data_IF_910581033090
#
_entry.id   IF_910581033090
#
_cell.length_a   1.000
_cell.length_b   1.000
_cell.length_c   1.000
_cell.angle_alpha   90.00
_cell.angle_beta   90.00
_cell.angle_gamma   90.00
#
_symmetry.space_group_name_H-M   'P 1'
#
loop_
_entity.id
_entity.type
_entity.pdbx_description
1 polymer ?
#
# COMPACT_ATOMS: atom_id res chain seq x y z
N UNK A 1 25.88 -26.80 46.79
CA UNK A 1 25.00 -25.59 47.76
C UNK A 1 24.02 -25.47 47.89
N UNK A 2 23.46 -25.68 49.40
CA UNK A 2 22.00 -25.73 50.09
C UNK A 2 20.96 -24.81 49.06
N UNK A 3 20.17 -25.32 48.87
CA UNK A 3 18.99 -24.29 48.58
C UNK A 3 18.55 -23.27 49.56
N UNK A 4 19.52 -21.86 49.62
CA UNK A 4 18.28 -20.63 51.26
C UNK A 4 17.09 -20.46 51.03
N UNK A 5 16.56 -21.15 52.12
CA UNK A 5 15.17 -21.09 52.57
C UNK A 5 14.92 -19.93 52.81
N UNK A 6 14.19 -19.13 51.88
CA UNK A 6 13.86 -18.58 51.70
C UNK A 6 12.60 -18.27 53.15
N UNK A 7 12.75 -17.11 53.95
CA UNK A 7 11.85 -16.89 55.25
C UNK A 7 10.16 -16.44 55.13
N UNK A 8 9.47 -17.29 55.94
CA UNK A 8 8.43 -16.20 55.08
C UNK A 8 8.08 -14.83 55.30
N UNK A 9 8.81 -14.14 56.24
CA UNK A 9 8.84 -12.01 55.76
C UNK A 9 9.62 -12.10 54.74
N UNK A 10 10.76 -12.78 54.47
CA UNK A 10 11.14 -12.72 52.37
C UNK A 10 10.33 -12.89 51.63
N UNK A 11 9.63 -13.98 51.44
CA UNK A 11 8.43 -14.44 50.83
C UNK A 11 7.15 -13.45 50.79
N UNK A 12 6.98 -12.76 51.88
CA UNK A 12 6.02 -11.70 52.10
C UNK A 12 6.62 -10.16 51.57
N UNK A 13 7.78 -9.95 52.01
CA UNK A 13 8.58 -8.96 51.41
C UNK A 13 8.36 -8.98 49.55
N UNK A 14 9.21 -9.94 49.61
CA UNK A 14 9.02 -10.28 47.70
C UNK A 14 7.72 -10.37 46.93
N UNK A 15 6.94 -10.83 47.61
CA UNK A 15 5.47 -10.85 47.17
C UNK A 15 4.77 -10.07 46.75
N UNK A 16 5.01 -9.31 47.59
CA UNK A 16 4.04 -7.53 47.71
C UNK A 16 4.90 -6.54 47.05
N UNK A 17 6.31 -6.75 46.92
CA UNK A 17 7.38 -6.09 45.52
C UNK A 17 7.08 -6.59 44.27
N UNK A 18 6.94 -7.50 44.23
CA UNK A 18 6.42 -8.24 43.09
C UNK A 18 4.56 -7.93 42.22
N UNK A 19 3.70 -8.04 43.68
CA UNK A 19 2.54 -7.43 43.17
C UNK A 19 2.49 -5.90 43.00
N UNK A 20 2.93 -4.98 43.62
CA UNK A 20 2.84 -4.09 43.55
C UNK A 20 3.39 -3.41 42.20
N UNK A 21 4.76 -4.20 41.87
CA UNK A 21 5.32 -4.16 40.61
C UNK A 21 4.49 -4.33 39.25
N UNK A 22 3.64 -5.54 39.78
CA UNK A 22 2.67 -6.28 38.42
C UNK A 22 1.48 -5.27 38.20
N UNK A 23 1.45 -4.84 39.90
CA UNK A 23 -0.20 -3.69 39.58
C UNK A 23 -0.02 -2.59 38.90
N UNK A 24 1.26 -2.05 39.04
CA UNK A 24 2.24 -0.56 38.22
C UNK A 24 1.97 -1.08 36.57
N UNK A 25 2.66 -2.20 36.24
CA UNK A 25 2.62 -2.98 35.12
C UNK A 25 1.52 -2.72 34.63
N UNK A 26 0.49 -3.44 35.19
CA UNK A 26 -0.90 -4.11 34.45
C UNK A 26 -1.84 -2.75 34.71
N UNK A 27 -1.61 -1.91 35.67
CA UNK A 27 -2.23 -0.32 35.42
C UNK A 27 -2.40 0.65 34.18
N UNK A 28 -1.03 0.43 33.91
CA UNK A 28 -0.28 1.44 32.68
C UNK A 28 -0.55 -0.06 31.12
N UNK A 29 -1.47 -0.69 31.19
CA UNK A 29 -1.44 -1.07 29.87
C UNK A 29 -1.05 -0.88 28.04
N UNK A 30 -0.84 0.91 28.68
CA UNK A 30 -0.30 1.39 27.05
C UNK A 30 0.69 1.49 27.15
N UNK A 31 1.81 1.32 27.95
CA UNK A 31 3.56 1.23 27.92
C UNK A 31 3.98 -0.02 27.49
N UNK A 32 3.38 -0.93 28.38
CA UNK A 32 3.55 -2.46 27.72
C UNK A 32 2.69 -3.21 26.07
N UNK A 33 1.89 -2.27 25.63
CA UNK A 33 0.91 -2.89 24.69
C UNK A 33 1.03 -1.37 23.62
N UNK A 34 1.70 -0.41 23.94
CA UNK A 34 2.45 0.96 22.91
C UNK A 34 2.97 0.11 21.88
N UNK A 35 2.76 -0.67 20.84
CA UNK A 35 2.77 -0.70 19.87
C UNK A 35 2.63 0.56 19.60
N UNK A 36 3.08 1.55 19.16
CA UNK A 36 3.01 3.20 18.19
C UNK A 36 1.71 2.72 17.66
N UNK A 37 0.46 3.38 18.36
CA UNK A 37 -0.61 3.28 16.86
C UNK A 37 -0.28 4.27 15.61
N UNK A 38 0.70 4.12 15.06
CA UNK A 38 0.84 4.24 13.94
C UNK A 38 -0.21 4.02 12.91
N UNK A 39 -1.30 5.15 12.57
CA UNK A 39 -2.50 4.78 12.10
C UNK A 39 -1.97 5.19 10.76
N UNK A 40 -2.19 4.74 9.73
CA UNK A 40 -2.00 4.64 8.26
C UNK A 40 -3.39 5.55 8.13
N UNK A 41 -2.25 6.89 6.99
CA UNK A 41 -2.78 7.79 6.61
C UNK A 41 -3.61 7.51 5.28
N UNK A 42 -4.75 7.84 4.87
CA UNK A 42 -5.43 8.08 3.95
C UNK A 42 -6.23 9.34 3.33
N UNK A 43 -5.89 9.72 2.07
CA UNK A 43 -6.57 10.78 1.70
C UNK A 43 -7.06 10.79 0.31
N UNK A 44 -8.02 11.00 0.01
CA UNK A 44 -9.06 11.34 -0.94
C UNK A 44 -9.27 12.82 -1.89
N UNK A 45 -8.83 12.42 -2.99
CA UNK A 45 -8.96 13.68 -3.71
C UNK A 45 -10.14 13.29 -4.65
N UNK A 46 -10.80 14.47 -5.35
CA UNK A 46 -11.86 14.01 -6.25
C UNK A 46 -11.80 15.84 -7.00
N UNK A 47 -11.15 15.39 -8.32
CA UNK A 47 -11.70 16.47 -9.51
C UNK A 47 -13.14 16.00 -10.55
N UNK A 48 -14.01 16.98 -10.57
CA UNK A 48 -15.03 16.41 -11.65
C UNK A 48 -14.19 16.89 -13.27
N UNK A 49 -13.25 17.46 -13.03
CA UNK A 49 -12.87 17.89 -14.36
C UNK A 49 -11.74 17.14 -14.87
N UNK A 50 -10.97 15.79 -14.16
CA UNK A 50 -10.68 15.21 -14.41
C UNK A 50 -10.86 13.92 -15.61
N UNK A 51 -12.09 13.90 -15.89
CA UNK A 51 -12.50 13.47 -17.02
C UNK A 51 -13.25 13.91 -17.97
N UNK A 52 -12.94 14.49 -19.25
CA UNK A 52 -14.22 14.61 -20.01
C UNK A 52 -15.11 14.29 -20.24
N UNK A 53 -16.32 15.02 -20.89
CA UNK A 53 -17.49 14.68 -21.88
C UNK A 53 -17.27 13.64 -22.21
N UNK A 54 -16.29 13.10 -23.12
CA UNK A 54 -15.58 11.84 -24.10
C UNK A 54 -15.30 10.44 -23.00
N UNK A 55 -15.22 10.96 -21.56
CA UNK A 55 -14.85 10.06 -20.51
C UNK A 55 -13.23 9.57 -20.69
N UNK A 56 -12.54 10.85 -21.60
CA UNK A 56 -11.34 10.92 -21.84
C UNK A 56 -10.64 11.46 -20.15
N UNK A 57 -9.14 10.99 -19.65
CA UNK A 57 -8.38 11.48 -18.64
C UNK A 57 -7.65 13.23 -19.17
N UNK A 58 -8.15 14.04 -18.14
CA UNK A 58 -7.60 15.48 -18.32
C UNK A 58 -6.16 15.05 -17.79
N UNK A 59 -5.13 14.95 -18.35
CA UNK A 59 -3.55 14.70 -17.72
C UNK A 59 -3.50 15.62 -16.74
N UNK A 60 -3.30 17.02 -17.04
CA UNK A 60 -3.44 18.18 -16.44
C UNK A 60 -3.56 18.08 -14.95
N UNK A 61 -5.52 17.66 -14.85
CA UNK A 61 -5.87 17.66 -13.51
C UNK A 61 -5.58 16.21 -12.88
N UNK A 62 -5.57 15.01 -13.35
CA UNK A 62 -4.67 14.32 -12.87
C UNK A 62 -3.39 14.35 -12.04
N UNK A 63 -2.71 15.13 -12.54
CA UNK A 63 -1.08 15.29 -12.10
C UNK A 63 -1.45 16.41 -11.37
N UNK A 64 -2.36 17.15 -11.01
CA UNK A 64 -2.75 18.24 -9.74
C UNK A 64 -3.18 17.41 -8.52
N UNK A 65 -4.37 16.63 -9.18
CA UNK A 65 -5.24 15.23 -8.11
C UNK A 65 -3.90 14.62 -7.33
N UNK A 66 -2.79 14.14 -7.88
CA UNK A 66 -1.59 13.49 -7.42
C UNK A 66 -0.72 14.34 -6.46
N UNK A 67 -0.49 15.45 -6.99
CA UNK A 67 0.56 16.31 -6.81
C UNK A 67 -0.49 17.13 -5.23
N UNK A 68 -1.46 17.21 -5.10
CA UNK A 68 -2.28 17.60 -3.98
C UNK A 68 -2.31 16.67 -2.53
N UNK A 69 -2.48 15.32 -3.28
CA UNK A 69 -2.52 14.37 -2.54
C UNK A 69 -1.61 13.56 -1.77
N UNK A 70 -0.01 14.05 -2.44
CA UNK A 70 1.12 14.57 -2.00
C UNK A 70 1.59 15.46 -0.90
N UNK A 71 1.26 16.98 -1.56
CA UNK A 71 1.27 17.50 -0.46
C UNK A 71 0.63 17.30 1.25
N UNK A 72 -0.95 16.48 0.78
CA UNK A 72 -1.51 16.25 1.97
C UNK A 72 -0.49 15.22 2.56
N UNK A 73 -0.94 14.08 2.15
CA UNK A 73 -0.17 12.85 2.51
C UNK A 73 0.78 13.19 3.40
N UNK A 74 2.15 13.73 2.84
CA UNK A 74 3.55 14.30 3.79
C UNK A 74 3.34 15.80 4.56
N UNK A 75 2.24 16.42 4.57
CA UNK A 75 2.51 17.69 4.93
C UNK A 75 3.49 18.59 4.87
N UNK A 76 3.15 18.70 3.08
CA UNK A 76 4.32 19.47 2.58
C UNK A 76 4.05 20.75 1.59
N UNK A 77 4.65 21.83 1.59
CA UNK A 77 4.14 23.06 0.68
C UNK A 77 4.06 22.68 -0.36
N UNK A 78 4.69 21.68 -1.23
CA UNK A 78 4.89 21.44 -2.66
C UNK A 78 5.55 19.67 -2.37
N UNK A 79 4.35 19.01 -3.87
CA UNK A 79 4.59 17.68 -3.95
C UNK A 79 6.03 17.37 -4.43
N UNK A 80 7.21 18.18 -4.84
CA UNK A 80 8.37 17.35 -5.18
C UNK A 80 9.45 17.93 -3.78
N UNK A 81 8.56 18.07 -2.22
CA UNK A 81 9.77 17.90 -1.09
C UNK A 81 8.50 16.77 -0.50
N UNK A 82 7.50 16.73 -0.86
CA UNK A 82 6.73 15.18 -1.07
C UNK A 82 7.44 13.80 -1.07
N UNK A 83 7.61 14.01 -2.30
CA UNK A 83 8.41 12.21 -3.34
C UNK A 83 9.37 12.36 -2.59
N UNK A 84 10.31 13.43 -2.76
CA UNK A 84 11.79 13.50 -1.89
C UNK A 84 12.02 12.77 -0.42
N UNK A 85 10.79 13.03 0.27
CA UNK A 85 10.84 12.12 1.42
C UNK A 85 10.69 10.89 1.31
N UNK A 86 9.89 10.16 0.29
CA UNK A 86 9.63 8.74 0.17
C UNK A 86 10.52 8.23 -1.49
N UNK A 87 11.40 8.75 -1.56
CA UNK A 87 11.99 8.42 -3.21
C UNK A 87 13.65 9.29 -2.92
N UNK A 88 14.96 8.42 -3.20
CA UNK A 88 16.06 8.61 -2.86
C UNK A 88 16.77 8.63 -4.08
N UNK A 89 17.66 9.79 -4.95
CA UNK A 89 18.57 9.33 -6.22
C UNK A 89 18.93 7.56 -6.82
N UNK A 90 19.36 7.32 -5.16
CA UNK A 90 20.01 5.94 -5.36
C UNK A 90 19.18 5.00 -5.82
N UNK A 91 17.68 4.94 -5.44
CA UNK A 91 16.81 4.03 -5.42
C UNK A 91 16.48 3.08 -7.02
N UNK A 92 16.13 2.30 -6.85
CA UNK A 92 15.64 0.86 -7.81
C UNK A 92 14.04 1.12 -8.07
N UNK A 93 13.34 1.47 -8.39
CA UNK A 93 11.88 2.07 -8.53
C UNK A 93 10.99 1.06 -9.33
N UNK A 94 10.36 0.14 -8.49
CA UNK A 94 9.27 -0.61 -9.23
C UNK A 94 7.81 -0.03 -8.72
N UNK A 95 7.57 0.71 -10.35
CA UNK A 95 5.72 1.03 -10.27
C UNK A 95 4.75 -0.09 -10.77
N UNK A 96 4.40 -0.83 -9.85
CA UNK A 96 3.73 -1.85 -9.39
C UNK A 96 1.97 -1.25 -10.43
N UNK A 97 1.89 -1.53 -11.71
CA UNK A 97 0.75 -1.12 -12.68
C UNK A 97 -0.51 -2.61 -12.22
N UNK A 98 -1.61 -1.87 -13.07
CA UNK A 98 -2.53 -3.14 -13.35
C UNK A 98 -2.46 -3.17 -14.81
N UNK A 99 -2.61 -4.66 -15.67
CA UNK A 99 -2.82 -4.40 -17.60
C UNK A 99 -4.30 -5.13 -17.36
N UNK A 100 -5.42 -4.94 -16.16
CA UNK A 100 -6.36 -5.58 -16.67
C UNK A 100 -6.97 -5.37 -17.97
N UNK A 101 -7.48 -5.31 -19.03
CA UNK A 101 -8.16 -4.76 -19.96
C UNK A 101 -9.14 -3.58 -20.25
N UNK A 102 -9.91 -4.09 -19.01
CA UNK A 102 -11.13 -3.44 -19.23
C UNK A 102 -11.00 -1.81 -18.11
N UNK A 103 -10.08 -2.07 -16.96
CA UNK A 103 -10.00 -1.32 -16.44
C UNK A 103 -8.50 -1.67 -15.75
N UNK A 104 -7.60 -0.94 -16.42
CA UNK A 104 -6.42 -1.00 -16.30
C UNK A 104 -5.86 0.38 -15.39
N UNK A 105 -4.37 0.67 -14.74
CA UNK A 105 -4.32 1.83 -14.14
C UNK A 105 -3.75 2.60 -15.67
N UNK A 106 -4.51 4.40 -15.64
CA UNK A 106 -3.97 4.84 -16.53
C UNK A 106 -2.63 5.15 -17.26
N UNK A 107 -2.27 4.85 -18.60
CA UNK A 107 -1.12 5.19 -18.58
C UNK A 107 -0.93 6.68 -18.45
N UNK A 108 -1.22 7.85 -18.64
CA UNK A 108 -1.55 9.07 -18.02
C UNK A 108 -0.53 8.61 -16.57
N UNK A 109 -1.58 8.45 -15.86
CA UNK A 109 -0.83 8.30 -13.87
C UNK A 109 0.11 7.52 -13.91
N UNK A 110 0.61 6.34 -14.75
CA UNK A 110 2.25 6.09 -14.61
C UNK A 110 3.22 6.47 -15.08
N UNK A 111 2.74 7.21 -16.05
CA UNK A 111 4.27 8.75 -16.85
C UNK A 111 4.18 9.59 -15.69
N UNK A 112 2.71 9.97 -15.21
CA UNK A 112 3.19 11.19 -14.08
C UNK A 112 3.40 10.34 -12.79
N UNK A 113 3.30 9.47 -12.24
CA UNK A 113 4.13 8.81 -10.78
C UNK A 113 6.12 8.49 -11.71
N UNK A 114 6.00 7.92 -13.07
CA UNK A 114 7.74 7.89 -13.52
C UNK A 114 8.31 9.51 -13.21
N UNK A 115 7.66 10.33 -13.96
CA UNK A 115 8.03 11.41 -14.12
C UNK A 115 8.36 12.07 -12.49
N UNK A 116 7.68 11.90 -11.75
CA UNK A 116 7.91 12.35 -10.67
C UNK A 116 9.39 11.62 -10.05
N UNK A 117 9.06 10.35 -9.94
CA UNK A 117 10.23 9.34 -9.70
C UNK A 117 11.51 9.96 -10.38
N UNK A 118 11.75 10.22 -11.71
CA UNK A 118 12.98 10.69 -12.06
C UNK A 118 12.91 12.46 -11.76
N UNK A 119 11.84 13.18 -11.10
CA UNK A 119 12.51 14.92 -10.60
C UNK A 119 12.97 14.47 -8.93
N UNK A 120 13.22 13.18 -8.37
CA UNK A 120 13.78 12.80 -7.29
C UNK A 120 14.86 12.60 -7.63
N UNK A 121 15.88 12.29 -9.13
CA UNK A 121 16.97 12.06 -9.60
C UNK A 121 17.28 10.60 -9.66
N UNK A 122 16.27 10.31 -9.81
CA UNK A 122 16.63 8.18 -10.31
C UNK A 122 16.37 8.22 -11.25
N UNK A 123 17.56 7.45 -11.88
CA UNK A 123 17.75 7.53 -12.92
C UNK A 123 16.90 6.70 -14.19
N UNK A 124 16.55 6.88 -15.75
CA UNK A 124 15.14 6.34 -16.07
C UNK A 124 15.82 4.60 -15.84
N UNK A 125 16.89 3.93 -15.84
CA UNK A 125 16.87 2.90 -16.89
C UNK A 125 16.99 1.88 -14.69
N UNK A 126 16.29 2.27 -13.84
CA UNK A 126 16.27 2.11 -12.29
C UNK A 126 14.99 2.06 -12.49
N UNK A 127 13.88 2.57 -13.20
CA UNK A 127 12.72 2.81 -12.77
C UNK A 127 12.09 1.83 -13.63
N UNK A 128 11.00 1.19 -13.44
CA UNK A 128 10.24 -0.40 -13.97
C UNK A 128 9.29 0.06 -13.68
N UNK A 129 8.02 -0.46 -15.11
CA UNK A 129 6.91 -0.09 -14.71
C UNK A 129 6.18 -1.54 -15.20
N UNK A 130 5.75 -2.17 -14.28
CA UNK A 130 5.07 -3.99 -14.70
C UNK A 130 3.75 -4.30 -13.68
N UNK A 131 2.99 -5.11 -14.18
CA UNK A 131 2.02 -5.37 -13.47
C UNK A 131 2.18 -7.47 -13.31
N UNK A 132 2.64 -8.25 -14.44
CA UNK A 132 2.90 -9.35 -14.50
C UNK A 132 4.49 -9.16 -14.87
N UNK A 133 4.97 -10.63 -14.10
CA UNK A 133 6.28 -11.11 -14.75
C UNK A 133 7.42 -10.17 -13.64
N UNK A 134 6.65 -9.63 -12.77
CA UNK A 134 7.76 -8.84 -11.88
C UNK A 134 8.78 -9.94 -11.02
N UNK A 135 8.36 -11.39 -11.22
CA UNK A 135 9.39 -12.09 -10.53
C UNK A 135 11.00 -12.16 -11.45
N UNK A 136 10.36 -12.04 -12.99
CA UNK A 136 11.67 -11.93 -13.87
C UNK A 136 12.01 -10.72 -14.31
N UNK A 137 11.57 -9.72 -13.47
CA UNK A 137 12.09 -8.38 -13.89
C UNK A 137 13.18 -7.74 -13.13
N UNK A 138 14.39 -7.52 -13.63
CA UNK A 138 15.84 -7.25 -13.19
C UNK A 138 15.47 -6.23 -11.98
N UNK A 139 14.60 -4.73 -12.59
CA UNK A 139 13.94 -3.89 -11.74
C UNK A 139 13.59 -4.25 -10.17
N UNK A 140 12.57 -5.19 -10.48
CA UNK A 140 11.39 -5.28 -9.56
C UNK A 140 12.04 -6.60 -8.72
N UNK A 141 13.42 -7.55 -9.40
CA UNK A 141 13.92 -8.06 -8.61
C UNK A 141 15.05 -7.24 -7.20
N UNK A 142 16.01 -5.78 -7.74
CA UNK A 142 16.57 -5.09 -7.23
C UNK A 142 15.86 -4.16 -6.63
N UNK A 143 14.48 -4.14 -6.82
CA UNK A 143 13.53 -2.95 -6.17
C UNK A 143 14.05 -2.77 -4.48
N UNK A 144 14.34 -1.45 -4.10
CA UNK A 144 14.56 -0.21 -3.04
C UNK A 144 13.35 0.16 -2.91
N UNK A 145 12.42 0.65 -3.43
CA UNK A 145 11.15 1.32 -3.69
C UNK A 145 10.18 0.93 -4.17
N UNK A 146 9.10 0.87 -3.86
CA UNK A 146 7.53 0.40 -4.63
C UNK A 146 6.60 1.12 -4.70
N UNK A 147 5.93 1.60 -5.87
CA UNK A 147 4.72 2.43 -5.79
C UNK A 147 3.56 1.23 -6.48
N UNK A 148 2.74 1.12 -5.51
CA UNK A 148 1.71 0.30 -5.72
C UNK A 148 0.44 1.22 -6.43
N UNK A 149 -0.33 0.92 -7.50
CA UNK A 149 -1.01 1.49 -8.02
C UNK A 149 -2.13 1.01 -8.87
N UNK A 150 -3.43 0.71 -8.91
CA UNK A 150 -4.16 0.45 -9.57
C UNK A 150 -5.58 0.71 -9.40
N UNK A 151 -6.44 0.76 -10.57
CA UNK A 151 -8.32 0.74 -10.32
C UNK A 151 -8.45 -0.21 -9.21
N UNK A 152 -9.46 0.64 -8.59
CA UNK A 152 -10.51 -0.55 -7.54
C UNK A 152 -11.84 -0.81 -8.45
N UNK A 153 -12.08 -2.28 -8.52
CA UNK A 153 -13.35 -3.23 -8.90
C UNK A 153 -13.66 -4.06 -7.63
N UNK A 154 -14.94 -4.06 -7.70
CA UNK A 154 -15.63 -5.41 -7.08
C UNK A 154 -14.69 -6.44 -7.65
N UNK A 155 -14.72 -7.78 -6.65
CA UNK A 155 -14.20 -8.81 -7.45
C UNK A 155 -14.95 -10.14 -6.55
N UNK A 156 -16.07 -10.71 -7.67
CA UNK A 156 -16.54 -11.85 -7.53
C UNK A 156 -16.25 -12.91 -5.96
N UNK A 157 -14.65 -13.09 -5.86
CA UNK A 157 -14.21 -13.94 -4.91
C UNK A 157 -13.98 -13.62 -3.67
N UNK A 158 -13.64 -11.96 -3.47
CA UNK A 158 -12.61 -11.02 -2.76
C UNK A 158 -13.51 -9.77 -2.05
N UNK A 159 -14.68 -9.65 -2.39
CA UNK A 159 -15.51 -8.61 -2.39
C UNK A 159 -14.81 -7.49 -3.28
N UNK A 160 -13.82 -7.31 -3.53
CA UNK A 160 -12.73 -6.00 -4.34
C UNK A 160 -11.64 -5.94 -4.54
N UNK A 161 -11.67 -5.82 -5.91
CA UNK A 161 -10.00 -6.08 -6.24
C UNK A 161 -8.99 -4.54 -5.94
N UNK A 162 -8.60 -4.81 -5.11
CA UNK A 162 -8.03 -3.32 -4.24
C UNK A 162 -5.99 -3.61 -4.22
N UNK A 163 -5.97 -2.44 -3.42
CA UNK A 163 -4.62 -2.22 -3.54
C UNK A 163 -3.51 -3.63 -3.53
N UNK A 164 -4.40 -4.19 -2.18
CA UNK A 164 -3.79 -5.56 -1.43
C UNK A 164 -3.64 -6.50 -2.31
N UNK A 165 -4.53 -6.48 -3.80
CA UNK A 165 -4.52 -7.91 -4.75
C UNK A 165 -3.70 -7.18 -5.47
N UNK A 166 -3.50 -6.21 -5.94
CA UNK A 166 -2.30 -5.91 -6.88
C UNK A 166 -1.07 -7.15 -6.76
N UNK A 167 -0.35 -7.02 -5.29
CA UNK A 167 0.34 -7.98 -5.24
C UNK A 167 0.77 -9.58 -5.48
N UNK A 168 -0.81 -10.04 -5.79
CA UNK A 168 -0.53 -11.40 -6.03
C UNK A 168 0.08 -11.51 -7.31
N UNK A 169 1.05 -10.79 -8.35
CA UNK A 169 1.78 -10.83 -9.37
C UNK A 169 3.75 -11.45 -8.28
N UNK A 170 3.83 -10.84 -7.54
CA UNK A 170 4.59 -11.32 -6.74
C UNK A 170 4.81 -13.02 -6.06
N UNK A 171 4.20 -13.49 -6.87
CA UNK A 171 4.15 -14.97 -6.22
C UNK A 171 4.15 -16.36 -7.80
N UNK A 172 4.62 -17.31 -8.21
CA UNK A 172 5.02 -17.96 -8.75
C UNK A 172 3.43 -18.09 -9.33
N UNK A 173 2.60 -18.50 -8.57
CA UNK A 173 1.34 -19.18 -8.68
C UNK A 173 0.14 -18.32 -8.09
N UNK A 174 -0.14 -17.32 -8.75
CA UNK A 174 -1.23 -16.49 -8.09
C UNK A 174 -2.66 -17.52 -7.89
N UNK A 175 -3.32 -18.25 -8.24
CA UNK A 175 -4.33 -19.10 -8.15
C UNK A 175 -4.44 -19.79 -6.45
N UNK A 176 -2.87 -20.26 -6.20
CA UNK A 176 -2.31 -20.68 -4.66
C UNK A 176 -2.88 -19.69 -3.87
N UNK A 177 -3.22 -18.74 -4.23
CA UNK A 177 -3.81 -17.22 -2.77
C UNK A 177 -5.12 -16.76 -3.32
N UNK A 178 -5.85 -17.93 -3.56
CA UNK A 178 -7.48 -17.68 -4.00
C UNK A 178 -8.25 -18.42 -2.46
N UNK A 179 -7.53 -19.22 -1.46
CA UNK A 179 -8.15 -20.14 -0.74
C UNK A 179 -8.67 -19.16 0.22
N UNK A 180 -10.23 -19.43 0.89
CA UNK A 180 -10.85 -18.69 1.68
C UNK A 180 -11.48 -17.17 1.64
N UNK A 181 -11.53 -16.67 0.34
CA UNK A 181 -11.92 -15.77 0.17
C UNK A 181 -10.83 -14.73 -0.25
N UNK A 182 -9.09 -15.37 -0.23
CA UNK A 182 -8.15 -14.63 -0.48
C UNK A 182 -8.12 -13.91 0.48
N UNK A 183 -8.22 -14.53 2.09
CA UNK A 183 -7.90 -13.75 3.34
C UNK A 183 -6.79 -13.94 3.80
N UNK A 184 -5.57 -14.79 2.96
CA UNK A 184 -4.13 -14.73 3.03
C UNK A 184 -3.62 -13.71 1.99
N UNK A 185 -3.79 -12.98 1.29
CA UNK A 185 -3.70 -12.31 0.26
C UNK A 185 -2.50 -11.18 1.14
N UNK A 186 -3.18 -10.87 1.99
CA UNK A 186 -1.79 -10.01 2.67
C UNK A 186 -0.51 -10.23 2.96
N UNK A 187 -0.56 -12.28 3.10
CA UNK A 187 0.71 -12.32 3.67
C UNK A 187 1.83 -12.39 2.25
N UNK A 188 1.65 -12.02 1.28
CA UNK A 188 2.58 -11.86 0.31
C UNK A 188 3.28 -10.41 0.51
N UNK A 189 2.69 -9.66 1.11
CA UNK A 189 3.43 -8.19 1.70
C UNK A 189 4.66 -8.61 2.52
N UNK A 190 4.73 -9.62 2.96
CA UNK A 190 5.48 -10.47 4.11
C UNK A 190 7.19 -10.71 3.07
N UNK A 191 6.52 -11.16 1.71
CA UNK A 191 8.07 -11.87 1.07
C UNK A 191 9.06 -10.94 1.19
N UNK A 192 10.63 -11.51 1.01
CA UNK A 192 11.44 -10.59 1.02
C UNK A 192 11.59 -9.52 -0.36
N UNK A 193 11.04 -9.97 -1.20
CA UNK A 193 10.45 -9.18 -2.63
C UNK A 193 10.22 -8.39 -2.42
N UNK A 194 9.12 -7.90 -1.41
CA UNK A 194 8.11 -6.82 -1.39
C UNK A 194 8.47 -6.72 -0.17
N UNK A 195 8.73 -7.36 1.15
CA UNK A 195 8.48 -6.35 2.47
C UNK A 195 9.26 -5.29 2.56
N UNK A 196 9.02 -4.32 2.83
CA UNK A 196 9.16 -3.09 3.48
C UNK A 196 9.50 -2.23 2.36
N UNK A 197 9.21 -2.52 0.97
CA UNK A 197 9.83 -1.21 -0.18
C UNK A 197 8.28 -0.34 -0.59
N UNK A 198 7.04 -0.92 -0.36
CA UNK A 198 6.04 -0.52 -0.52
C UNK A 198 5.81 1.59 -0.06
N UNK A 199 6.35 2.56 -0.67
CA UNK A 199 6.50 4.15 0.03
C UNK A 199 5.15 4.34 -0.47
N UNK A 200 4.45 3.89 -1.56
CA UNK A 200 3.26 4.63 -2.07
C UNK A 200 2.40 3.65 -2.29
N UNK A 201 0.89 4.07 -1.95
CA UNK A 201 -0.22 3.05 -2.73
C UNK A 201 -1.17 4.36 -3.27
N UNK A 202 -1.68 3.82 -4.42
CA UNK A 202 -2.75 5.01 -4.66
C UNK A 202 -3.69 3.89 -5.97
N UNK A 203 -4.76 4.02 -4.79
CA UNK A 203 -6.39 3.63 -5.55
C UNK A 203 -6.96 4.47 -6.05
N UNK A 204 -7.11 4.10 -7.64
CA UNK A 204 -7.25 4.85 -8.68
C UNK A 204 -9.11 4.40 -8.40
N UNK A 205 -9.88 5.69 -8.49
CA UNK A 205 -11.20 5.70 -8.25
C UNK A 205 -11.93 6.34 -9.56
N UNK A 206 -10.98 6.40 -10.39
CA UNK A 206 -11.71 7.62 -11.50
C UNK A 206 -13.10 7.01 -11.99
N UNK A 207 -13.42 6.00 -12.21
CA UNK A 207 -14.51 5.12 -13.02
C UNK A 207 -14.63 3.71 -12.40
N UNK A 208 -14.59 3.42 -11.06
CA UNK A 208 -15.01 1.88 -10.62
C UNK A 208 -16.25 1.54 -10.73
N UNK A 209 -15.61 -0.18 -11.16
CA UNK A 209 -17.20 -1.15 -11.08
C UNK A 209 -17.47 -1.67 -9.81
N UNK A 210 -18.87 -1.10 -9.81
CA UNK A 210 -19.19 -1.50 -8.65
C UNK A 210 -20.12 -2.48 -8.52
N UNK A 211 -20.47 -3.61 -9.54
CA UNK A 211 -21.06 -4.93 -9.78
C UNK A 211 -20.54 -5.82 -10.90
N UNK A 212 -19.80 -7.24 -10.90
CA UNK A 212 -19.26 -8.07 -11.92
C UNK A 212 -19.78 -9.81 -11.21
N UNK A 213 -20.39 -10.49 -12.63
CA UNK A 213 -20.74 -11.15 -12.50
C UNK A 213 -19.26 -12.12 -12.76
N UNK A 214 -18.67 -13.28 -11.95
CA UNK A 214 -17.29 -13.75 -12.67
C UNK A 214 -16.53 -13.54 -11.92
N UNK A 215 -15.11 -13.86 -12.13
CA UNK A 215 -13.81 -13.82 -12.00
C UNK A 215 -13.35 -11.81 -12.54
N UNK A 216 -13.26 -12.34 -13.70
CA UNK A 216 -12.93 -11.24 -15.10
C UNK A 216 -13.84 -10.69 -15.66
N UNK A 217 -15.70 -10.21 -15.00
CA UNK A 217 -16.71 -10.03 -15.72
C UNK A 217 -16.46 -8.40 -15.67
N UNK A 218 -16.47 -7.76 -16.65
CA UNK A 218 -16.79 -6.27 -16.88
C UNK A 218 -18.37 -5.55 -17.89
N UNK A 219 -18.36 -4.78 -17.15
CA UNK A 219 -19.91 -3.98 -17.49
C UNK A 219 -19.14 -2.66 -17.52
N UNK A 220 -19.79 -2.14 -18.83
CA UNK A 220 -19.63 -0.13 -18.72
C UNK A 220 -21.05 0.29 -17.60
N UNK A 221 -22.24 -0.42 -17.77
CA UNK A 221 -23.44 -0.06 -17.15
C UNK A 221 -22.99 -0.18 -15.49
N UNK A 222 -22.03 -0.74 -15.13
CA UNK A 222 -21.32 -0.94 -13.63
C UNK A 222 -20.60 -0.51 -13.29
N UNK A 223 -20.34 0.49 -13.84
CA UNK A 223 -19.20 1.78 -13.94
C UNK A 223 -19.99 2.93 -13.59
N UNK A 224 -19.19 3.98 -12.47
CA UNK A 224 -19.42 5.37 -12.76
C UNK A 224 -18.31 6.25 -12.41
N UNK A 225 -18.55 7.80 -12.74
CA UNK A 225 -17.89 8.42 -12.79
C UNK A 225 -17.68 9.13 -11.58
N UNK A 226 -16.54 8.73 -10.37
CA UNK A 226 -16.48 9.48 -9.05
C UNK A 226 -15.19 9.46 -9.25
N UNK A 227 -14.27 9.77 -10.36
CA UNK A 227 -13.66 11.26 -10.45
C UNK A 227 -12.39 11.21 -9.16
N UNK A 228 -12.02 10.18 -8.88
CA UNK A 228 -11.34 9.73 -7.39
C UNK A 228 -9.56 9.51 -7.80
#
# INVERSE_FOLDING_TARGET
MSPKNLTRREFIKTGSLAAAAGTFLLNNPKSLFALQDEKSRVVLIRNKNVLGEDGKINTEVLQQMLDESMKVIFNTRDAATAWKKIIKPDDVVGIKTNVWNYLRTPPELENIIKKSVMDCGVAEEKIGIKDRGVLKDPIFQNATALINSRPMRTHYWSGVGSLVKNYIMFVEKPSDWHGDSCADLAAIWKLPVVANKTRLNVLVMLTPQFHNVGPHGFSPEYVWKYYG
#
